data_IF_908940668144
#
_entry.id   IF_908940668144
#
_cell.length_a   1.000
_cell.length_b   1.000
_cell.length_c   1.000
_cell.angle_alpha   90.00
_cell.angle_beta   90.00
_cell.angle_gamma   90.00
#
_symmetry.space_group_name_H-M   'P 1'
#
loop_
_entity.id
_entity.type
_entity.pdbx_description
1 polymer ?
#
# COMPACT_ATOMS: atom_id res chain seq x y z
N UNK A 1 9.44 -28.29 -4.01
CA UNK A 1 8.41 -26.98 -3.55
C UNK A 1 8.21 -27.60 -2.19
N UNK A 2 8.27 -26.80 -1.09
CA UNK A 2 8.11 -26.77 0.80
C UNK A 2 6.68 -26.75 0.87
N UNK A 3 6.15 -27.29 2.04
CA UNK A 3 4.46 -26.92 2.20
C UNK A 3 4.47 -26.09 2.31
N UNK A 4 5.49 -24.77 3.03
CA UNK A 4 4.91 -23.76 3.23
C UNK A 4 5.01 -23.15 2.31
N UNK A 5 5.94 -23.04 1.05
CA UNK A 5 5.57 -22.08 -0.61
C UNK A 5 4.85 -22.91 -0.69
N UNK A 6 3.79 -23.48 -0.97
CA UNK A 6 2.56 -24.14 -1.31
C UNK A 6 1.71 -23.24 -0.49
N UNK A 7 1.54 -23.78 0.90
CA UNK A 7 0.26 -22.72 1.55
C UNK A 7 0.32 -21.06 1.57
N UNK A 8 1.75 -20.55 1.33
CA UNK A 8 1.93 -19.24 1.15
C UNK A 8 1.47 -18.69 -0.37
N UNK A 9 1.55 -19.35 -1.56
CA UNK A 9 1.29 -19.57 -2.66
C UNK A 9 -0.58 -19.00 -2.80
N UNK A 10 -1.55 -20.52 -1.84
CA UNK A 10 -2.70 -20.50 -1.66
C UNK A 10 -2.82 -19.45 -1.34
N UNK A 11 -2.59 -18.91 0.13
CA UNK A 11 -3.05 -17.43 0.56
C UNK A 11 -3.23 -16.30 -0.09
N UNK A 12 -1.74 -16.30 -0.83
CA UNK A 12 -1.82 -15.05 -1.88
C UNK A 12 -3.07 -14.95 -2.55
N UNK A 13 -3.50 -16.32 -3.13
CA UNK A 13 -4.28 -16.57 -4.28
C UNK A 13 -5.58 -16.39 -3.76
N UNK A 14 -5.90 -16.15 -2.53
CA UNK A 14 -7.31 -16.68 -2.05
C UNK A 14 -7.86 -14.67 -1.69
N UNK A 15 -6.30 -14.23 -0.99
CA UNK A 15 -6.87 -12.88 -0.74
C UNK A 15 -6.41 -11.61 -2.30
N UNK A 16 -5.77 -12.49 -3.14
CA UNK A 16 -6.02 -11.68 -4.26
C UNK A 16 -7.66 -12.09 -4.90
N UNK A 17 -8.32 -13.42 -5.03
CA UNK A 17 -9.53 -13.33 -5.39
C UNK A 17 -10.42 -13.15 -4.59
N UNK A 18 -10.60 -12.18 -3.13
CA UNK A 18 -11.39 -11.84 -2.36
C UNK A 18 -10.97 -10.70 -1.98
N UNK A 19 -10.01 -9.97 -2.67
CA UNK A 19 -9.43 -8.31 -2.45
C UNK A 19 -10.62 -7.30 -2.71
N UNK A 20 -11.04 -6.30 -2.11
CA UNK A 20 -11.57 -5.36 -2.19
C UNK A 20 -12.08 -4.16 -3.15
N UNK A 21 -12.84 -4.29 -4.10
CA UNK A 21 -12.94 -3.70 -5.33
C UNK A 21 -11.36 -2.17 -5.40
N UNK A 22 -10.54 -2.44 -6.05
CA UNK A 22 -9.75 -0.69 -6.24
C UNK A 22 -10.87 0.33 -6.69
N UNK A 23 -10.34 1.37 -6.01
CA UNK A 23 -10.79 2.08 -6.59
C UNK A 23 -10.39 2.78 -7.59
N UNK A 24 -10.85 3.57 -9.02
CA UNK A 24 -10.79 4.03 -10.24
C UNK A 24 -10.16 5.62 -9.31
N UNK A 25 -8.57 6.05 -9.77
CA UNK A 25 -8.28 7.10 -8.81
C UNK A 25 -9.37 8.58 -9.68
N UNK A 26 -9.34 9.84 -8.62
CA UNK A 26 -10.04 10.34 -8.76
C UNK A 26 -9.06 11.73 -8.68
N UNK A 27 -8.57 12.30 -9.29
CA UNK A 27 -7.98 13.18 -8.82
C UNK A 27 -8.01 14.48 -8.52
N UNK A 28 -9.60 14.77 -8.45
CA UNK A 28 -10.29 15.94 -7.96
C UNK A 28 -10.03 16.22 -6.26
N UNK A 29 -9.99 14.45 -5.64
CA UNK A 29 -10.19 14.12 -4.29
C UNK A 29 -9.54 13.86 -4.03
N UNK A 30 -9.25 14.12 -2.41
CA UNK A 30 -7.69 14.18 -1.50
C UNK A 30 -7.53 12.68 -1.43
N UNK A 31 -6.39 12.59 -1.30
CA UNK A 31 -5.63 11.08 -0.92
C UNK A 31 -5.40 10.96 0.27
N UNK A 32 -5.67 9.80 0.76
CA UNK A 32 -5.15 9.27 2.04
C UNK A 32 -4.22 8.15 1.76
N UNK A 33 -2.87 8.50 2.25
CA UNK A 33 -1.74 7.40 2.07
C UNK A 33 -1.34 6.79 3.60
N UNK A 34 -1.90 5.56 3.22
CA UNK A 34 -1.73 4.29 4.46
C UNK A 34 -0.27 4.06 4.05
N UNK A 35 0.77 4.09 5.34
CA UNK A 35 1.87 3.21 5.09
C UNK A 35 2.12 2.45 6.16
N UNK A 36 3.28 1.42 6.31
CA UNK A 36 3.55 0.79 7.71
C UNK A 36 4.33 -0.02 7.20
N UNK A 37 5.29 -0.50 8.18
CA UNK A 37 7.08 -0.31 8.10
C UNK A 37 6.72 -1.69 8.58
N UNK A 38 7.62 -2.70 8.62
CA UNK A 38 8.47 -3.81 9.51
C UNK A 38 9.49 -4.36 9.09
N UNK A 39 10.18 -5.28 10.19
CA UNK A 39 11.52 -5.83 9.94
C UNK A 39 11.42 -6.50 8.65
N UNK A 40 10.56 -7.10 8.30
CA UNK A 40 10.41 -8.07 6.80
C UNK A 40 10.44 -7.03 5.27
N UNK A 41 9.22 -5.88 5.61
CA UNK A 41 8.87 -5.15 4.40
C UNK A 41 8.34 -3.73 4.85
N UNK A 42 8.16 -3.32 3.84
CA UNK A 42 7.46 -2.13 3.43
C UNK A 42 5.90 -2.12 3.19
N UNK A 43 4.72 -1.67 3.11
CA UNK A 43 4.02 -1.26 2.46
C UNK A 43 3.21 0.26 2.17
N UNK A 44 2.30 0.57 1.31
CA UNK A 44 1.22 1.50 1.06
C UNK A 44 0.27 1.24 0.28
N UNK A 45 -0.38 1.91 0.42
CA UNK A 45 -1.78 1.89 -0.10
C UNK A 45 -2.24 3.62 0.02
N UNK A 46 -2.32 4.17 -1.17
CA UNK A 46 -3.35 5.35 -1.51
C UNK A 46 -4.52 5.06 -1.44
N UNK A 47 -5.46 5.88 -1.18
CA UNK A 47 -6.35 5.62 -0.48
C UNK A 47 -7.72 6.88 -1.11
N UNK A 48 -9.35 6.76 -1.38
CA UNK A 48 -9.49 7.71 -1.20
C UNK A 48 -11.11 7.66 -1.07
N UNK A 49 -12.09 8.57 -0.67
CA UNK A 49 -13.20 8.61 -0.36
C UNK A 49 -14.34 9.21 -1.32
N UNK A 50 -14.71 8.19 -1.80
CA UNK A 50 -15.62 8.69 -3.34
C UNK A 50 -17.08 7.98 -3.10
N UNK A 51 -18.00 8.62 -3.95
CA UNK A 51 -19.36 8.42 -3.79
C UNK A 51 -19.86 7.26 -4.44
N UNK A 52 -20.23 6.09 -4.02
CA UNK A 52 -20.84 5.32 -4.85
C UNK A 52 -21.55 4.37 -4.44
N UNK A 53 -22.99 4.43 -5.38
CA UNK A 53 -24.58 4.14 -4.99
C UNK A 53 -24.85 5.13 -4.12
N UNK A 54 -24.38 6.77 -3.76
CA UNK A 54 -25.15 7.52 -2.72
C UNK A 54 -24.53 7.64 -1.93
N UNK A 55 -23.13 6.85 -1.46
CA UNK A 55 -22.86 5.92 -0.26
C UNK A 55 -21.57 7.02 -0.56
N UNK A 56 -20.41 7.32 0.89
CA UNK A 56 -19.62 7.50 0.87
C UNK A 56 -18.73 5.84 0.98
N UNK A 57 -17.51 5.49 0.08
CA UNK A 57 -17.17 4.63 -0.03
C UNK A 57 -15.47 4.81 0.24
N UNK A 58 -14.67 4.53 1.72
CA UNK A 58 -13.28 4.47 1.40
C UNK A 58 -12.70 3.48 0.87
N UNK A 59 -12.35 3.43 -0.15
CA UNK A 59 -11.01 2.46 -0.93
C UNK A 59 -9.93 2.52 -1.51
N UNK A 60 -9.30 1.50 -1.40
CA UNK A 60 -7.67 1.33 -1.89
C UNK A 60 -8.02 1.18 -3.52
N UNK A 61 -6.63 2.98 -4.03
CA UNK A 61 -6.77 2.64 -5.33
C UNK A 61 -5.57 1.82 -5.87
N UNK A 62 -4.71 1.16 -4.90
CA UNK A 62 -3.64 0.30 -5.30
C UNK A 62 -2.86 0.13 -3.99
N UNK A 63 -2.49 -1.30 -4.00
CA UNK A 63 -1.17 -2.21 -2.67
C UNK A 63 -0.37 -1.76 -3.57
N UNK A 64 0.89 -1.36 -2.87
CA UNK A 64 2.62 -1.17 -3.17
C UNK A 64 3.46 -2.34 -2.00
N UNK A 65 4.32 -2.91 -1.79
CA UNK A 65 5.22 -3.14 -1.02
C UNK A 65 6.62 -3.82 -1.06
N UNK A 66 7.31 -3.72 -1.14
CA UNK A 66 8.39 -4.31 -1.21
C UNK A 66 9.34 -4.72 0.13
N UNK A 67 10.36 -5.61 0.15
CA UNK A 67 11.31 -6.45 1.02
C UNK A 67 11.90 -5.32 1.80
N UNK A 68 12.39 -5.26 2.68
CA UNK A 68 13.69 -4.35 3.33
C UNK A 68 14.94 -5.13 2.64
N UNK A 69 15.78 -3.61 2.54
CA UNK A 69 16.95 -4.53 2.24
C UNK A 69 18.25 -4.48 3.75
N UNK A 70 19.39 -5.33 3.85
CA UNK A 70 19.76 -5.83 4.65
C UNK A 70 20.31 -4.45 5.59
N UNK A 71 20.96 -3.74 4.90
CA UNK A 71 21.04 -2.26 5.31
C UNK A 71 20.00 -1.37 6.29
N UNK A 72 18.81 -1.46 5.35
CA UNK A 72 17.51 -0.53 6.24
C UNK A 72 17.22 -1.71 7.54
N UNK A 73 17.50 -3.18 7.24
CA UNK A 73 17.22 -3.70 8.58
C UNK A 73 17.84 -2.97 9.70
N UNK A 74 18.97 -2.42 10.07
CA UNK A 74 19.28 -1.58 10.89
C UNK A 74 19.14 -0.50 11.68
N UNK A 75 17.76 0.00 10.59
CA UNK A 75 17.16 1.28 11.14
C UNK A 75 16.06 1.10 12.31
N UNK A 76 15.83 2.22 13.24
CA UNK A 76 15.12 2.11 14.01
C UNK A 76 13.35 2.04 13.73
N UNK A 77 12.37 2.18 14.33
CA UNK A 77 10.99 1.43 14.06
C UNK A 77 10.88 3.38 13.32
N UNK A 78 10.96 3.96 14.01
CA UNK A 78 10.48 5.87 12.96
C UNK A 78 10.92 5.60 12.11
N UNK A 79 12.41 5.20 12.14
CA UNK A 79 13.10 5.64 11.08
C UNK A 79 13.02 4.79 9.28
N UNK A 80 12.24 3.45 10.08
CA UNK A 80 12.10 2.35 9.13
C UNK A 80 10.43 3.24 8.36
N UNK A 81 9.66 3.99 9.20
CA UNK A 81 8.75 4.63 8.76
C UNK A 81 8.98 6.02 7.79
N UNK A 82 9.88 6.56 8.40
CA UNK A 82 10.55 7.36 7.22
C UNK A 82 10.99 7.18 6.27
N UNK A 83 11.67 5.78 6.12
CA UNK A 83 11.55 5.18 4.45
C UNK A 83 10.53 4.98 3.75
N UNK A 84 9.42 4.32 4.38
CA UNK A 84 8.39 3.83 3.96
C UNK A 84 7.61 5.07 3.29
N UNK A 85 7.73 6.13 3.94
CA UNK A 85 7.18 7.37 3.47
C UNK A 85 7.76 7.53 2.34
N UNK A 86 9.37 8.07 2.31
CA UNK A 86 9.61 8.46 1.12
C UNK A 86 9.66 7.83 0.09
N UNK A 87 9.92 6.53 0.13
CA UNK A 87 9.43 5.60 -1.20
C UNK A 87 8.43 5.70 -1.10
N UNK A 88 6.94 5.32 -0.88
CA UNK A 88 5.95 5.51 -1.45
C UNK A 88 5.73 6.81 -1.91
N UNK A 89 6.42 8.11 -1.34
CA UNK A 89 5.95 8.98 -2.09
C UNK A 89 6.87 8.99 -3.68
N UNK A 90 8.28 8.72 -3.68
CA UNK A 90 8.88 8.29 -5.10
C UNK A 90 7.87 7.54 -5.86
N UNK A 91 7.51 6.20 -5.05
CA UNK A 91 6.88 5.09 -5.98
C UNK A 91 5.22 5.63 -6.69
N UNK A 92 4.56 6.38 -6.21
CA UNK A 92 3.19 6.87 -6.07
C UNK A 92 3.36 7.96 -6.60
N UNK A 93 4.04 9.11 -7.17
CA UNK A 93 4.38 10.00 -7.85
C UNK A 93 3.22 10.59 -8.45
N UNK A 94 3.11 9.33 -9.38
CA UNK A 94 1.96 9.65 -10.71
C UNK A 94 0.66 9.73 -10.16
N UNK A 95 0.25 9.41 -8.81
CA UNK A 95 -1.06 9.77 -8.03
C UNK A 95 -0.74 11.04 -7.16
N UNK A 96 0.76 11.24 -6.59
CA UNK A 96 0.30 11.97 -5.29
C UNK A 96 1.41 13.38 -5.84
N UNK A 97 1.56 13.00 -6.98
CA UNK A 97 2.35 14.48 -7.19
C UNK A 97 0.84 15.29 -7.55
N UNK A 98 1.31 17.11 -6.98
CA UNK A 98 0.25 18.13 -6.86
C UNK A 98 -0.74 17.76 -6.30
N UNK A 99 -1.17 16.78 -5.85
CA UNK A 99 -2.52 15.93 -4.99
C UNK A 99 -2.71 16.91 -3.42
N UNK A 100 -3.73 17.20 -3.34
CA UNK A 100 -4.13 17.94 -1.99
C UNK A 100 -4.59 16.56 -0.97
N UNK A 101 -3.53 16.76 0.41
CA UNK A 101 -4.37 15.87 1.11
C UNK A 101 -5.36 16.28 2.17
#
# INVERSE_FOLDING_TARGET
>A
MTVDSVKDFESLRESLATTPLLLMPDFKLPFKLYIDASRDGLGASPHQVQIINDKPVEGPICFISRQIKPTEARYGASQMECLCLVWDLEKLNYFLEGCVF
#
